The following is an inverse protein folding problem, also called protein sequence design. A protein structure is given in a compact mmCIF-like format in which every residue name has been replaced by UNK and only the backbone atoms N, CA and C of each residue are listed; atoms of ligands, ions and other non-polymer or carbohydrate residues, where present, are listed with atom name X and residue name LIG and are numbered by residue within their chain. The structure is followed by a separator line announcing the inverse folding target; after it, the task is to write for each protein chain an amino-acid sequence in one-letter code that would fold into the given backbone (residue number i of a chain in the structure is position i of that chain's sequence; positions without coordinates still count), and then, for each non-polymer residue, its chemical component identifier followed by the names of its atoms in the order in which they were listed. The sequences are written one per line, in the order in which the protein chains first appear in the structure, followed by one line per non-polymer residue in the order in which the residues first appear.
data_IF_327055281322
#
_entry.id   IF_327055281322
#
_cell.length_a   1.000
_cell.length_b   1.000
_cell.length_c   1.000
_cell.angle_alpha   90.00
_cell.angle_beta   90.00
_cell.angle_gamma   90.00
#
_symmetry.space_group_name_H-M   'P 1'
#
loop_
_entity.id
_entity.type
_entity.pdbx_description
1 polymer ?
#
# COMPACT_ATOMS: atom_id res chain seq x y z
N UNK A 1 -5.46 39.95 7.62
CA UNK A 1 -5.99 38.67 6.91
C UNK A 1 -4.74 38.54 5.81
N UNK A 2 -3.89 37.18 6.06
CA UNK A 2 -2.84 36.56 5.60
C UNK A 2 -3.46 34.95 5.46
N UNK A 3 -3.28 35.33 3.98
CA UNK A 3 -4.06 34.10 2.76
C UNK A 3 -2.46 33.22 2.69
N UNK A 4 -2.13 32.58 3.70
CA UNK A 4 -1.30 31.87 3.71
C UNK A 4 -0.92 30.40 4.23
N UNK A 5 -1.97 29.52 4.34
CA UNK A 5 -2.23 28.25 4.16
C UNK A 5 -1.57 27.86 2.98
N UNK A 6 -0.34 27.72 3.17
CA UNK A 6 0.78 27.11 2.34
C UNK A 6 0.36 25.49 2.50
N UNK A 7 0.07 24.35 1.36
CA UNK A 7 -0.37 23.02 1.63
C UNK A 7 0.53 22.19 2.70
N UNK A 8 0.50 22.50 3.60
CA UNK A 8 1.36 21.60 4.32
C UNK A 8 1.32 20.18 4.06
N UNK A 9 2.12 19.58 3.44
CA UNK A 9 2.04 17.66 2.66
C UNK A 9 1.67 17.38 4.23
N UNK A 10 0.09 17.35 3.82
CA UNK A 10 -0.73 16.68 5.07
C UNK A 10 -0.18 15.37 5.08
N UNK A 11 0.84 14.74 6.03
CA UNK A 11 0.72 13.14 5.96
C UNK A 11 -0.39 12.57 6.10
N UNK A 12 -0.37 11.33 5.38
CA UNK A 12 -1.10 10.22 4.58
C UNK A 12 -1.53 9.40 6.16
N UNK A 13 -0.48 9.68 7.07
CA UNK A 13 -0.72 8.55 8.04
C UNK A 13 -0.60 9.68 9.47
N UNK A 14 -1.57 9.43 10.77
CA UNK A 14 -0.87 9.83 12.20
C UNK A 14 0.65 9.13 12.80
N UNK A 15 1.34 10.22 13.50
CA UNK A 15 2.52 9.28 13.98
C UNK A 15 1.74 8.17 15.00
N UNK A 16 0.64 8.23 15.64
CA UNK A 16 0.53 7.05 15.94
C UNK A 16 -0.06 5.36 15.31
N UNK A 17 -0.48 5.67 13.97
CA UNK A 17 -1.00 4.90 12.88
C UNK A 17 0.52 4.56 12.21
N UNK A 18 1.48 5.31 11.63
CA UNK A 18 3.19 5.18 11.46
C UNK A 18 3.60 4.48 12.38
N UNK A 19 3.47 4.86 13.80
CA UNK A 19 4.25 3.08 14.41
C UNK A 19 3.52 2.42 14.41
N UNK A 20 1.95 2.11 14.16
CA UNK A 20 1.34 0.52 14.46
C UNK A 20 1.93 -0.18 12.81
N UNK A 21 1.95 0.65 11.90
CA UNK A 21 1.97 0.01 10.72
C UNK A 21 3.90 -0.14 10.48
N UNK A 22 4.45 0.55 11.54
CA UNK A 22 5.70 0.10 11.45
C UNK A 22 6.28 -1.34 12.55
N UNK A 23 5.31 -1.03 13.95
CA UNK A 23 5.42 -2.77 14.81
C UNK A 23 4.97 -4.02 13.85
N UNK A 24 3.78 -3.65 13.12
CA UNK A 24 3.36 -4.53 12.04
C UNK A 24 4.70 -5.06 11.20
N UNK A 25 5.16 -4.26 10.65
CA UNK A 25 6.08 -4.77 9.53
C UNK A 25 7.63 -5.18 10.27
N UNK A 26 7.82 -4.24 11.08
CA UNK A 26 9.17 -4.99 11.86
C UNK A 26 8.73 -6.85 12.40
N UNK A 27 7.65 -6.68 13.08
CA UNK A 27 7.31 -7.71 13.97
C UNK A 27 6.94 -8.97 12.59
N UNK A 28 6.02 -8.37 11.25
CA UNK A 28 6.27 -9.50 10.52
C UNK A 28 7.80 -10.12 9.76
N UNK A 29 8.57 -9.04 9.58
CA UNK A 29 10.18 -9.28 9.11
C UNK A 29 10.48 -10.06 10.43
N UNK A 30 10.48 -10.14 11.33
CA UNK A 30 10.90 -11.12 12.56
C UNK A 30 10.49 -12.07 12.28
N UNK A 31 9.05 -12.28 12.03
CA UNK A 31 8.34 -13.83 12.32
C UNK A 31 8.83 -14.44 10.57
N UNK A 32 9.52 -13.68 9.61
CA UNK A 32 10.14 -14.16 8.42
C UNK A 32 11.14 -14.69 8.49
N UNK A 33 11.61 -14.91 10.10
CA UNK A 33 13.14 -15.77 10.38
C UNK A 33 12.72 -17.15 10.78
N UNK A 34 11.29 -17.55 10.40
CA UNK A 34 11.64 -18.56 11.31
C UNK A 34 9.80 -19.53 10.72
N UNK A 35 9.09 -18.45 10.07
CA UNK A 35 7.98 -19.47 9.64
C UNK A 35 8.45 -19.71 8.00
N UNK A 36 7.61 -20.34 6.99
CA UNK A 36 7.65 -20.57 5.79
C UNK A 36 8.25 -19.59 4.91
N UNK A 37 8.69 -19.21 3.95
CA UNK A 37 8.88 -18.24 3.49
C UNK A 37 7.83 -17.13 2.44
N UNK A 38 6.54 -18.15 2.58
CA UNK A 38 6.03 -17.76 1.51
C UNK A 38 4.71 -16.69 2.56
N UNK A 39 4.82 -16.73 3.28
CA UNK A 39 4.29 -15.80 4.46
C UNK A 39 4.76 -14.49 4.71
N UNK A 40 6.05 -14.48 4.50
CA UNK A 40 6.34 -12.68 4.30
C UNK A 40 5.73 -12.38 3.36
N UNK A 41 5.57 -12.89 2.03
CA UNK A 41 4.18 -12.52 1.06
C UNK A 41 2.89 -11.81 1.01
N UNK A 42 2.46 -12.72 1.90
CA UNK A 42 1.54 -12.60 2.82
C UNK A 42 1.27 -11.34 4.07
N UNK A 43 2.41 -11.03 4.73
CA UNK A 43 1.87 -10.29 5.69
C UNK A 43 2.28 -8.37 5.16
N UNK A 44 3.17 -9.15 4.15
CA UNK A 44 3.70 -7.10 2.99
C UNK A 44 2.46 -7.26 2.08
N UNK A 45 1.44 -8.19 2.04
CA UNK A 45 0.43 -8.00 1.26
C UNK A 45 -0.93 -7.37 2.25
N UNK A 46 -0.17 -7.93 3.73
CA UNK A 46 -1.69 -7.41 4.34
C UNK A 46 -1.50 -5.99 5.07
N UNK A 47 -0.03 -5.39 5.07
CA UNK A 47 0.50 -3.88 5.74
C UNK A 47 0.16 -3.15 4.38
N UNK A 48 -0.27 -3.62 3.00
CA UNK A 48 -0.33 -2.69 1.91
C UNK A 48 -2.00 -2.58 2.54
N UNK A 49 -2.64 -3.54 2.39
CA UNK A 49 -4.04 -3.66 2.79
C UNK A 49 -4.39 -2.40 3.91
N UNK A 50 -3.77 -2.33 4.97
CA UNK A 50 -3.41 -1.86 6.33
C UNK A 50 -3.17 -0.12 6.13
N UNK A 51 -2.10 0.65 5.31
CA UNK A 51 -1.75 1.83 4.94
C UNK A 51 -3.09 1.99 3.95
N UNK A 52 -3.54 1.18 2.91
CA UNK A 52 -4.57 1.57 2.57
C UNK A 52 -6.20 2.43 3.01
N UNK A 53 -6.49 1.47 4.61
CA UNK A 53 -7.08 1.90 5.17
C UNK A 53 -7.01 3.30 5.73
N UNK A 54 -5.57 3.06 6.21
CA UNK A 54 -5.04 4.56 7.14
C UNK A 54 -5.76 6.22 6.02
N UNK A 55 -5.33 5.97 4.77
CA UNK A 55 -5.42 6.30 3.67
C UNK A 55 -6.96 6.73 3.31
N UNK A 56 -7.54 5.56 3.30
CA UNK A 56 -9.04 6.13 2.84
C UNK A 56 -9.74 6.81 4.41
N UNK A 57 -9.32 6.00 5.34
CA UNK A 57 -10.08 6.98 6.60
C UNK A 57 -9.83 8.50 6.62
N UNK A 58 -8.80 9.01 5.85
CA UNK A 58 -8.33 10.33 5.82
C UNK A 58 -8.96 11.13 4.50
N UNK A 59 -9.33 10.34 3.74
CA UNK A 59 -9.70 11.33 2.01
C UNK A 59 -11.04 12.04 2.45
N UNK A 60 -11.08 13.26 2.28
CA UNK A 60 -12.32 13.80 2.41
C UNK A 60 -13.02 14.71 1.35
N UNK A 61 -12.39 13.94 -0.40
CA UNK A 61 -13.12 13.93 -1.03
C UNK A 61 -13.68 12.45 -1.64
N UNK A 62 -14.11 12.30 -2.82
CA UNK A 62 -15.47 11.16 -2.98
C UNK A 62 -14.14 10.48 -3.20
N UNK A 63 -14.80 8.69 -2.00
CA UNK A 63 -13.55 8.10 -1.74
C UNK A 63 -12.84 7.75 -3.12
N UNK A 64 -11.49 7.48 -3.19
CA UNK A 64 -10.63 6.98 -4.19
C UNK A 64 -11.33 5.49 -4.11
N UNK A 65 -12.91 5.04 -5.59
CA UNK A 65 -13.42 4.30 -5.48
C UNK A 65 -11.97 2.79 -6.13
N UNK A 66 -10.94 3.39 -6.55
CA UNK A 66 -10.07 2.48 -6.47
C UNK A 66 -8.83 1.53 -5.52
N UNK A 67 -8.39 2.63 -4.62
CA UNK A 67 -7.82 2.40 -3.42
C UNK A 67 -8.71 2.05 -2.58
N UNK A 68 -10.34 1.45 -2.09
CA UNK A 68 -11.05 1.12 -1.70
C UNK A 68 -11.50 -0.54 -2.40
N UNK A 69 -11.61 -0.38 -3.75
CA UNK A 69 -11.74 -1.73 -4.20
C UNK A 69 -10.19 -2.70 -4.15
N UNK A 70 -9.24 -1.55 -4.34
CA UNK A 70 -7.80 -3.08 -3.99
C UNK A 70 -7.74 -3.28 -3.21
N UNK A 71 -8.33 -2.35 -1.85
CA UNK A 71 -7.88 -2.92 -0.57
C UNK A 71 -9.05 -4.15 0.03
N UNK A 72 -10.10 -4.28 -0.46
CA UNK A 72 -10.99 -5.27 -0.67
C UNK A 72 -10.81 -6.21 -0.94
N UNK A 73 -10.14 -6.45 -2.44
CA UNK A 73 -9.54 -7.49 -2.93
C UNK A 73 -8.72 -8.35 -2.29
N UNK A 74 -7.87 -7.59 -1.93
CA UNK A 74 -6.25 -7.25 -0.71
C UNK A 74 -6.90 -8.16 0.37
N UNK A 75 -7.81 -7.71 0.98
CA UNK A 75 -8.71 -8.35 1.86
C UNK A 75 -9.22 -9.99 1.61
N UNK A 76 -10.28 -10.10 0.39
CA UNK A 76 -10.70 -10.62 0.62
C UNK A 76 -9.48 -11.91 -0.42
N UNK A 77 -8.54 -12.00 -1.43
CA UNK A 77 -7.90 -12.77 -1.72
C UNK A 77 -6.67 -13.34 -0.94
N UNK A 78 -5.94 -12.29 0.07
CA UNK A 78 -4.62 -12.67 1.05
C UNK A 78 -4.99 -14.00 1.52
N UNK A 79 -6.21 -14.64 1.87
CA UNK A 79 -6.45 -15.47 2.66
C UNK A 79 -6.19 -16.88 1.19
N UNK A 80 -6.11 -16.86 0.17
CA UNK A 80 -5.57 -17.64 -0.84
C UNK A 80 -4.29 -18.18 -0.32
N UNK A 81 -3.47 -17.61 0.50
CA UNK A 81 -1.86 -18.12 0.73
C UNK A 81 -2.45 -19.92 1.45
N UNK A 82 -3.50 -19.63 2.42
CA UNK A 82 -4.20 -21.28 2.53
C UNK A 82 -4.65 -21.98 1.67
N UNK A 83 -5.67 -21.47 0.75
CA UNK A 83 -7.01 -21.80 0.08
C UNK A 83 -6.35 -22.54 -1.34
N UNK A 84 -5.51 -21.43 -1.95
CA UNK A 84 -5.19 -21.39 -2.98
C UNK A 84 -3.97 -20.63 -3.50
N UNK A 85 -2.81 -21.64 -3.19
CA UNK A 85 -1.21 -20.55 -3.09
C UNK A 85 -0.47 -20.23 -4.99
N UNK A 86 -1.44 -21.06 -5.70
CA UNK A 86 -1.03 -20.51 -7.06
C UNK A 86 -1.74 -19.54 -7.13
N UNK A 87 -3.35 -19.21 -7.67
CA UNK A 87 -3.61 -18.10 -7.16
C UNK A 87 -3.82 -16.58 -6.57
N UNK A 88 -3.00 -17.16 -5.08
CA UNK A 88 -2.29 -16.43 -4.11
C UNK A 88 -0.93 -15.94 -4.91
N UNK A 89 -0.13 -16.06 -5.54
CA UNK A 89 1.13 -15.91 -6.73
C UNK A 89 0.88 -14.82 -7.81
N UNK A 90 -0.05 -15.58 -8.27
CA UNK A 90 -0.92 -14.91 -9.73
C UNK A 90 -1.40 -13.48 -9.11
N UNK A 91 -1.93 -13.71 -8.13
CA UNK A 91 -3.03 -12.46 -7.73
C UNK A 91 -1.77 -11.31 -6.96
N UNK A 92 -0.55 -12.00 -6.06
CA UNK A 92 0.39 -11.04 -5.99
C UNK A 92 1.03 -10.17 -7.47
N UNK A 93 1.32 -11.08 -8.03
CA UNK A 93 1.72 -10.13 -9.34
C UNK A 93 0.66 -9.26 -9.72
N UNK A 94 -0.33 -9.35 -9.96
CA UNK A 94 -1.33 -8.86 -10.26
C UNK A 94 -1.70 -7.39 -9.53
N UNK A 95 -1.58 -7.36 -8.52
CA UNK A 95 -1.70 -6.71 -7.29
C UNK A 95 -0.43 -5.46 -7.32
N UNK A 96 1.00 -6.06 -7.71
CA UNK A 96 2.11 -5.50 -7.75
C UNK A 96 1.66 -4.28 -9.13
N UNK A 97 1.22 -4.72 -10.56
CA UNK A 97 1.38 -4.59 -11.52
C UNK A 97 0.11 -3.16 -11.37
N UNK A 98 -0.47 -3.39 -10.50
CA UNK A 98 -2.28 -2.67 -10.33
C UNK A 98 -1.46 -1.56 -9.78
N UNK A 99 -0.77 -1.28 -8.57
CA UNK A 99 0.20 -0.16 -8.18
C UNK A 99 1.54 0.56 -8.33
N UNK A 100 1.77 0.11 -9.64
CA UNK A 100 2.61 0.75 -10.01
C UNK A 100 2.53 1.39 -11.01
N UNK A 101 1.47 0.81 -12.12
CA UNK A 101 0.76 2.29 -12.75
C UNK A 101 0.23 2.96 -12.26
N UNK A 102 -0.36 3.48 -10.83
CA UNK A 102 -0.23 4.55 -10.07
C UNK A 102 0.71 5.62 -9.89
N UNK A 103 2.19 4.91 -10.03
CA UNK A 103 3.01 5.75 -10.08
C UNK A 103 3.28 6.72 -10.93
N UNK A 104 3.20 8.76 -10.43
CA UNK A 104 3.23 9.13 -11.69
C UNK A 104 4.43 9.22 -12.15
N UNK A 105 4.48 9.72 -13.74
CA UNK A 105 5.65 9.49 -14.33
C UNK A 105 6.36 11.03 -13.98
N UNK A 106 7.54 10.62 -13.87
CA UNK A 106 8.52 11.83 -14.24
C UNK A 106 8.39 12.28 -14.98
N UNK A 107 8.04 13.65 -15.78
CA UNK A 107 8.59 14.01 -16.67
C UNK A 107 10.07 14.09 -16.98
N UNK A 108 9.93 13.19 -18.38
CA UNK A 108 11.61 13.42 -18.85
C UNK A 108 12.37 14.93 -19.37
N UNK A 109 13.32 14.69 -18.58
CA UNK A 109 13.83 15.90 -19.25
C UNK A 109 13.91 16.14 -20.47
N UNK A 110 13.24 16.84 -21.06
CA UNK A 110 13.58 17.17 -22.93
C UNK A 110 14.94 17.60 -22.94
N UNK A 111 15.83 16.23 -23.44
CA UNK A 111 17.14 16.56 -23.97
C UNK A 111 17.65 18.09 -24.35
N UNK A 112 18.48 18.61 -23.66
CA UNK A 112 18.65 20.27 -24.70
C UNK A 112 18.71 19.85 -26.00
N UNK A 113 18.09 21.39 -26.71
CA UNK A 113 18.90 22.05 -27.69
C UNK A 113 20.41 22.31 -27.39
N UNK A 114 20.85 21.75 -28.39
CA UNK A 114 22.47 21.96 -28.57
C UNK A 114 22.00 21.52 -30.48
#
# INVERSE_FOLDING_TARGET
MNTGDSAEDKLVLSKEEAIELMTYLLASAECCTREPLYYGSFRLLDGVSRLAGYVLDRETSPRDSWLSDFKAEIDQKKAWVMLDREGYFEFLQEAAGRIAERIPRRPTESAGSG
#
